data_IF_534420841430
#
_entry.id   IF_534420841430
#
_cell.length_a   1.000
_cell.length_b   1.000
_cell.length_c   1.000
_cell.angle_alpha   90.00
_cell.angle_beta   90.00
_cell.angle_gamma   90.00
#
_symmetry.space_group_name_H-M   'P 1'
#
loop_
_entity.id
_entity.type
_entity.pdbx_description
1 polymer ?
#
# COMPACT_ATOMS: atom_id res chain seq x y z
N UNK A 1 -38.05 -6.11 -46.68
CA UNK A 1 -38.12 -5.18 -45.71
C UNK A 1 -38.15 -6.08 -44.75
N UNK A 2 -36.70 -6.04 -43.89
CA UNK A 2 -35.83 -7.00 -42.75
C UNK A 2 -36.10 -5.72 -41.56
N UNK A 3 -36.82 -5.42 -40.67
CA UNK A 3 -36.83 -5.18 -39.40
C UNK A 3 -36.02 -5.12 -38.06
N UNK A 4 -34.89 -4.68 -38.01
CA UNK A 4 -33.69 -4.91 -37.05
C UNK A 4 -34.54 -5.01 -35.69
N UNK A 5 -34.80 -6.05 -34.96
CA UNK A 5 -34.96 -6.65 -33.27
C UNK A 5 -34.22 -5.57 -32.81
N UNK A 6 -33.36 -4.72 -31.83
CA UNK A 6 -33.07 -4.44 -31.00
C UNK A 6 -32.88 -5.34 -29.69
N UNK A 7 -32.11 -5.94 -29.73
CA UNK A 7 -32.03 -6.76 -27.99
C UNK A 7 -32.12 -6.28 -26.35
N UNK A 8 -33.30 -5.96 -26.86
CA UNK A 8 -33.44 -5.19 -25.15
C UNK A 8 -32.87 -5.89 -23.60
N UNK A 9 -31.89 -6.75 -23.97
CA UNK A 9 -31.65 -7.81 -22.81
C UNK A 9 -30.45 -7.61 -22.65
N UNK A 10 -29.64 -6.81 -23.84
CA UNK A 10 -27.87 -6.99 -23.16
C UNK A 10 -27.69 -5.76 -21.72
N UNK A 11 -28.26 -4.78 -21.88
CA UNK A 11 -27.48 -4.00 -20.56
C UNK A 11 -28.11 -4.48 -19.24
N UNK A 12 -28.80 -5.00 -18.55
CA UNK A 12 -28.86 -5.71 -17.30
C UNK A 12 -28.25 -6.74 -16.69
N UNK A 13 -27.67 -7.70 -18.20
CA UNK A 13 -26.96 -8.73 -17.44
C UNK A 13 -25.50 -8.44 -17.17
N UNK A 14 -24.86 -7.49 -17.48
CA UNK A 14 -23.71 -6.90 -17.16
C UNK A 14 -23.59 -6.89 -15.84
N UNK A 15 -24.72 -6.22 -15.23
CA UNK A 15 -24.96 -5.93 -14.26
C UNK A 15 -24.73 -6.62 -12.75
N UNK A 16 -25.42 -8.19 -13.15
CA UNK A 16 -25.25 -8.96 -12.20
C UNK A 16 -23.81 -10.42 -12.87
N UNK A 17 -23.12 -10.28 -13.15
CA UNK A 17 -21.93 -11.04 -13.68
C UNK A 17 -20.95 -9.94 -12.28
N UNK A 18 -21.03 -10.79 -10.98
CA UNK A 18 -20.31 -10.19 -10.36
C UNK A 18 -18.79 -10.33 -10.59
N UNK A 19 -17.75 -9.30 -10.79
CA UNK A 19 -16.45 -9.31 -11.00
C UNK A 19 -15.95 -10.67 -10.84
N UNK A 20 -16.13 -11.55 -11.85
CA UNK A 20 -15.09 -12.97 -11.37
C UNK A 20 -13.67 -12.53 -10.75
N UNK A 21 -13.38 -13.08 -9.38
CA UNK A 21 -11.93 -12.96 -9.31
C UNK A 21 -11.23 -13.25 -10.14
N UNK A 22 -10.26 -11.81 -10.71
CA UNK A 22 -9.59 -12.67 -11.73
C UNK A 22 -8.34 -13.46 -10.86
N UNK A 23 -8.20 -14.66 -11.35
CA UNK A 23 -6.48 -15.21 -10.94
C UNK A 23 -5.76 -14.28 -10.89
N UNK A 24 -4.54 -14.15 -10.07
CA UNK A 24 -3.70 -13.48 -9.98
C UNK A 24 -3.03 -13.91 -10.61
N UNK A 25 -2.13 -13.12 -11.74
CA UNK A 25 -0.95 -13.81 -12.15
C UNK A 25 -0.09 -13.97 -11.82
N UNK A 26 1.11 -14.94 -11.83
CA UNK A 26 2.21 -14.95 -11.28
C UNK A 26 3.19 -14.55 -12.62
N UNK A 27 3.51 -13.62 -12.60
CA UNK A 27 4.43 -12.73 -13.81
C UNK A 27 6.20 -13.34 -13.23
N UNK A 28 6.76 -13.64 -14.15
CA UNK A 28 8.30 -14.58 -14.59
C UNK A 28 9.04 -13.57 -14.59
N UNK A 29 10.12 -13.47 -13.82
CA UNK A 29 10.99 -12.25 -13.99
C UNK A 29 11.39 -12.35 -15.44
N UNK A 30 11.30 -12.96 -15.88
CA UNK A 30 11.73 -12.22 -17.97
C UNK A 30 10.34 -11.50 -18.01
N UNK A 31 9.19 -11.57 -17.54
CA UNK A 31 8.48 -10.80 -18.42
C UNK A 31 8.65 -9.51 -17.60
N UNK A 32 9.23 -9.00 -16.51
CA UNK A 32 9.86 -7.70 -16.04
C UNK A 32 11.33 -7.03 -16.35
N UNK A 33 12.00 -8.27 -17.16
CA UNK A 33 13.40 -7.88 -17.31
C UNK A 33 13.77 -6.73 -18.14
N UNK A 34 12.61 -6.29 -19.12
CA UNK A 34 12.33 -5.02 -19.96
C UNK A 34 12.28 -3.74 -18.45
N UNK A 35 12.57 -4.00 -17.71
CA UNK A 35 12.48 -2.65 -16.82
C UNK A 35 13.88 -2.53 -16.26
N UNK A 36 14.54 -1.54 -16.07
CA UNK A 36 16.29 -1.75 -15.84
C UNK A 36 16.20 -0.92 -14.54
N UNK A 37 16.97 -1.83 -14.16
CA UNK A 37 17.08 -2.09 -12.56
C UNK A 37 17.94 -0.96 -12.61
N UNK A 38 17.67 0.71 -12.54
CA UNK A 38 18.68 1.73 -11.83
C UNK A 38 17.70 2.82 -10.77
N UNK A 39 18.36 3.05 -9.95
CA UNK A 39 17.82 4.35 -8.77
C UNK A 39 17.24 4.95 -9.65
N UNK A 40 16.12 5.47 -9.56
CA UNK A 40 15.47 6.85 -9.59
C UNK A 40 15.52 7.75 -8.98
N UNK A 41 15.72 9.48 -9.78
CA UNK A 41 15.88 10.73 -9.00
C UNK A 41 14.64 10.99 -8.00
N UNK A 42 13.92 10.62 -8.76
CA UNK A 42 11.68 10.89 -8.07
C UNK A 42 12.07 10.65 -6.85
N UNK A 43 12.81 9.14 -6.57
CA UNK A 43 12.33 8.98 -5.66
C UNK A 43 13.39 9.14 -4.44
N UNK A 44 14.36 9.35 -4.81
CA UNK A 44 15.83 10.19 -4.07
C UNK A 44 14.79 11.24 -3.57
N UNK A 45 14.33 12.21 -4.06
CA UNK A 45 14.11 13.66 -3.79
C UNK A 45 12.82 12.94 -2.74
N UNK A 46 11.97 11.84 -2.95
CA UNK A 46 10.82 11.71 -2.19
C UNK A 46 11.56 11.14 -0.67
N UNK A 47 13.13 11.23 -0.24
CA UNK A 47 13.46 10.72 0.55
C UNK A 47 13.41 9.23 0.93
N UNK A 48 13.78 8.51 -0.45
CA UNK A 48 14.15 7.19 -0.61
C UNK A 48 15.08 6.92 -1.02
N UNK A 49 15.70 6.24 -0.09
CA UNK A 49 17.50 5.61 -0.38
C UNK A 49 17.78 4.53 -1.66
N UNK A 50 18.09 4.88 -2.06
CA UNK A 50 19.52 3.95 -3.48
C UNK A 50 19.27 2.56 -2.93
N UNK A 51 19.84 2.63 -1.50
CA UNK A 51 19.96 1.00 -0.96
C UNK A 51 18.11 0.64 -0.65
N UNK A 52 17.38 1.68 -0.58
CA UNK A 52 16.03 1.13 -0.17
C UNK A 52 15.25 0.60 -1.89
N UNK A 53 15.53 1.53 -2.81
CA UNK A 53 15.64 1.05 -4.03
C UNK A 53 15.15 -0.09 -4.43
N UNK A 54 16.87 -0.36 -4.42
CA UNK A 54 17.35 -1.69 -4.40
C UNK A 54 16.65 -2.78 -3.90
N UNK A 55 16.75 -2.43 -2.33
CA UNK A 55 15.66 -3.52 -1.92
C UNK A 55 14.64 -4.09 -2.01
N UNK A 56 13.42 -3.38 -2.63
CA UNK A 56 12.09 -3.04 -3.08
C UNK A 56 12.22 -3.13 -4.24
N UNK A 57 13.36 -3.86 -5.44
CA UNK A 57 13.17 -4.00 -6.84
C UNK A 57 12.87 -3.06 -7.96
N UNK A 58 12.84 -1.78 -7.32
CA UNK A 58 12.28 -0.25 -7.90
C UNK A 58 13.52 -0.90 -9.41
N UNK A 59 12.53 -0.89 -10.43
CA UNK A 59 13.29 -0.50 -11.48
C UNK A 59 12.44 0.96 -12.68
N UNK A 60 12.93 0.90 -13.72
CA UNK A 60 12.29 2.01 -14.68
C UNK A 60 11.80 1.31 -16.13
N UNK A 61 10.77 1.67 -16.50
CA UNK A 61 10.21 1.75 -17.98
C UNK A 61 10.35 2.67 -18.63
N UNK A 62 11.75 2.37 -19.66
CA UNK A 62 12.10 3.31 -20.67
C UNK A 62 11.11 3.31 -21.67
N UNK A 63 9.91 3.00 -22.08
CA UNK A 63 9.03 2.97 -22.89
C UNK A 63 7.81 3.90 -22.67
N UNK A 64 7.69 3.97 -21.63
CA UNK A 64 6.60 4.82 -20.86
C UNK A 64 6.91 5.90 -20.04
N UNK A 65 8.03 5.85 -19.62
CA UNK A 65 8.36 6.93 -18.84
C UNK A 65 8.03 6.77 -17.31
N UNK A 66 8.11 5.63 -16.75
CA UNK A 66 7.05 5.31 -16.08
C UNK A 66 8.42 4.46 -14.81
N UNK A 67 8.68 5.08 -13.61
CA UNK A 67 8.94 3.83 -12.32
C UNK A 67 8.18 3.40 -12.39
N UNK A 68 8.70 2.07 -12.49
CA UNK A 68 8.37 0.63 -12.00
C UNK A 68 8.66 -0.23 -10.59
N UNK A 69 7.59 0.02 -9.76
CA UNK A 69 7.32 -0.67 -8.29
C UNK A 69 6.50 -2.33 -8.20
N UNK A 70 8.22 -3.10 -8.55
CA UNK A 70 7.49 -4.52 -8.21
C UNK A 70 6.89 -5.13 -6.92
N UNK A 71 5.02 -5.62 -7.46
CA UNK A 71 4.63 -6.14 -6.11
C UNK A 71 4.78 -7.55 -6.14
N UNK A 72 5.33 -8.08 -5.07
CA UNK A 72 5.76 -9.76 -4.65
C UNK A 72 4.54 -10.05 -3.71
N UNK A 73 4.03 -11.25 -3.46
CA UNK A 73 2.97 -12.09 -2.59
C UNK A 73 4.08 -12.18 -1.20
N UNK A 74 3.38 -12.68 -0.18
CA UNK A 74 4.24 -13.17 1.21
C UNK A 74 5.34 -14.01 0.63
N UNK A 75 5.30 -15.34 -0.49
CA UNK A 75 6.63 -15.84 -0.94
C UNK A 75 7.21 -15.61 -1.84
N UNK A 76 7.58 -14.36 -2.34
CA UNK A 76 8.17 -13.44 -3.00
C UNK A 76 8.00 -13.47 -4.74
N UNK A 77 6.88 -13.83 -5.50
CA UNK A 77 6.66 -14.30 -6.37
C UNK A 77 5.80 -13.02 -6.77
N UNK A 78 6.23 -12.91 -7.93
CA UNK A 78 5.97 -10.85 -8.83
C UNK A 78 4.47 -11.04 -9.08
N UNK A 79 3.51 -10.49 -8.54
CA UNK A 79 2.07 -10.51 -9.03
C UNK A 79 1.59 -9.30 -9.65
N UNK A 80 2.55 -8.47 -9.36
CA UNK A 80 2.25 -6.90 -10.80
C UNK A 80 3.30 -6.24 -10.59
N UNK A 81 2.85 -5.16 -11.22
CA UNK A 81 3.76 -4.45 -11.64
C UNK A 81 3.03 -2.56 -11.42
N UNK A 82 3.34 -1.90 -10.48
CA UNK A 82 2.31 -0.40 -10.45
C UNK A 82 3.45 0.37 -11.39
N UNK A 83 3.11 1.30 -12.00
CA UNK A 83 4.08 2.20 -13.01
C UNK A 83 3.44 3.97 -12.10
N UNK A 84 4.33 4.72 -11.82
CA UNK A 84 4.81 5.79 -10.99
C UNK A 84 5.05 6.41 -12.25
N UNK A 85 4.57 7.42 -12.40
CA UNK A 85 4.71 8.88 -13.66
C UNK A 85 6.40 9.18 -13.15
N UNK A 86 7.20 9.20 -13.98
CA UNK A 86 8.30 9.96 -13.50
C UNK A 86 8.89 11.37 -13.82
N UNK A 87 7.85 12.15 -15.13
CA UNK A 87 7.94 12.93 -15.57
C UNK A 87 6.91 13.78 -14.30
N UNK A 88 6.71 15.51 -14.36
CA UNK A 88 6.44 16.34 -13.47
C UNK A 88 5.26 16.68 -15.01
N UNK A 89 4.58 15.88 -16.03
CA UNK A 89 4.17 16.11 -16.95
C UNK A 89 2.28 15.55 -16.38
N UNK A 90 1.83 16.51 -16.08
CA UNK A 90 0.47 16.35 -15.45
C UNK A 90 -0.89 15.82 -16.56
N UNK A 91 -0.52 15.77 -17.88
CA UNK A 91 -1.08 14.65 -18.42
C UNK A 91 -1.47 13.77 -18.39
N UNK A 92 -0.19 12.87 -18.19
CA UNK A 92 0.08 11.66 -18.50
C UNK A 92 -0.83 11.24 -16.36
N UNK A 93 -1.31 10.37 -16.48
CA UNK A 93 -1.39 9.64 -14.92
C UNK A 93 -0.70 9.01 -14.27
N UNK A 94 -0.71 9.82 -12.31
CA UNK A 94 -0.04 9.27 -12.00
C UNK A 94 0.35 8.51 -11.43
N UNK A 95 -0.41 7.35 -11.55
CA UNK A 95 -0.07 6.08 -11.31
C UNK A 95 -1.09 4.85 -12.26
N UNK A 96 -0.28 4.01 -13.03
CA UNK A 96 -1.12 3.29 -13.57
C UNK A 96 -0.65 1.73 -13.29
N UNK A 97 -1.28 0.67 -13.71
CA UNK A 97 -0.97 -0.66 -13.54
C UNK A 97 0.03 -1.23 -15.08
N UNK A 98 1.61 -1.27 -15.00
CA UNK A 98 2.02 -2.03 -15.85
C UNK A 98 1.81 -3.46 -16.39
N UNK A 99 1.33 -3.97 -15.24
CA UNK A 99 1.23 -5.18 -14.92
C UNK A 99 0.04 -5.24 -14.15
N UNK A 100 -1.24 -5.98 -14.80
CA UNK A 100 -2.39 -5.90 -13.68
C UNK A 100 -2.31 -7.27 -12.69
N UNK A 101 -2.55 -6.91 -11.41
CA UNK A 101 -2.95 -7.67 -10.71
C UNK A 101 -4.14 -6.83 -9.59
N UNK A 102 -4.57 -8.09 -8.35
CA UNK A 102 -5.72 -8.04 -6.93
C UNK A 102 -4.70 -7.34 -5.90
N UNK A 103 -4.53 -6.00 -5.87
CA UNK A 103 -3.67 -5.47 -4.83
C UNK A 103 -4.35 -5.61 -3.56
N UNK A 104 -5.91 -5.91 -3.31
CA UNK A 104 -6.72 -6.25 -2.72
C UNK A 104 -6.18 -7.24 -1.83
N UNK A 105 -5.77 -8.38 -2.78
CA UNK A 105 -5.12 -9.54 -2.19
C UNK A 105 -3.85 -9.17 -1.57
N UNK A 106 -3.17 -8.50 -1.61
CA UNK A 106 -1.29 -8.23 -1.28
C UNK A 106 -1.36 -7.43 -0.51
N UNK A 107 -0.06 -7.53 0.06
CA UNK A 107 0.37 -6.61 0.94
C UNK A 107 1.91 -5.99 0.27
N UNK A 108 2.20 -4.91 -0.29
CA UNK A 108 3.28 -4.32 -0.54
C UNK A 108 4.47 -4.30 0.35
N UNK A 109 5.75 -4.73 0.57
CA UNK A 109 6.57 -4.37 1.32
C UNK A 109 6.60 -5.58 2.23
N UNK A 110 5.37 -6.43 2.28
CA UNK A 110 5.62 -7.40 3.17
C UNK A 110 6.40 -8.67 3.12
N UNK A 111 7.15 -9.10 1.82
CA UNK A 111 8.00 -9.98 1.49
C UNK A 111 9.24 -9.56 1.89
N UNK A 112 9.39 -7.88 0.94
CA UNK A 112 10.73 -7.84 1.55
C UNK A 112 10.94 -7.34 3.01
N UNK A 113 9.76 -7.01 4.14
CA UNK A 113 9.94 -6.88 5.35
C UNK A 113 10.29 -7.66 6.06
N UNK A 114 9.79 -9.09 5.90
CA UNK A 114 9.08 -10.27 6.20
C UNK A 114 10.21 -10.84 7.36
N UNK A 115 11.47 -10.63 7.46
CA UNK A 115 12.49 -10.65 8.78
C UNK A 115 12.22 -10.03 9.98
N UNK A 116 12.01 -9.11 9.27
CA UNK A 116 11.82 -7.91 10.50
C UNK A 116 10.72 -7.53 11.27
N UNK A 117 9.50 -8.26 10.55
CA UNK A 117 8.05 -7.83 10.66
C UNK A 117 8.22 -9.00 12.02
N UNK A 118 8.52 -10.40 11.39
CA UNK A 118 8.20 -11.48 12.54
C UNK A 118 9.21 -11.60 13.36
N UNK A 119 10.32 -11.21 13.17
CA UNK A 119 11.34 -10.86 14.71
C UNK A 119 10.65 -9.65 15.61
N UNK A 120 10.33 -8.47 14.89
CA UNK A 120 9.33 -7.75 16.13
C UNK A 120 7.81 -8.00 16.22
N UNK A 121 7.29 -8.78 15.31
CA UNK A 121 6.35 -9.28 15.22
C UNK A 121 4.88 -7.87 15.19
N UNK A 122 5.69 -6.82 14.78
CA UNK A 122 5.18 -5.46 14.38
C UNK A 122 4.77 -5.02 13.35
N UNK A 123 3.74 -4.40 13.05
CA UNK A 123 3.69 -4.19 11.58
C UNK A 123 3.18 -2.64 11.27
N UNK A 124 3.76 -1.86 10.66
CA UNK A 124 3.08 -0.96 10.30
C UNK A 124 2.07 -0.51 9.28
N UNK A 125 0.85 -0.15 8.95
CA UNK A 125 0.27 -0.18 7.50
C UNK A 125 0.00 1.05 7.02
N UNK A 126 0.49 1.26 5.65
CA UNK A 126 0.93 2.95 4.39
C UNK A 126 -0.63 2.37 4.02
N UNK A 127 -1.47 3.66 2.99
CA UNK A 127 -1.88 3.75 2.06
C UNK A 127 -1.02 3.44 0.89
N UNK A 128 -0.19 3.35 0.52
CA UNK A 128 0.60 4.13 -0.69
C UNK A 128 2.00 2.98 -0.35
N UNK A 129 3.29 2.52 -1.41
CA UNK A 129 4.26 2.65 -1.36
C UNK A 129 4.98 3.32 -1.10
N UNK A 130 4.99 4.10 -1.44
CA UNK A 130 6.33 5.52 -1.31
C UNK A 130 6.56 5.56 0.32
N UNK A 131 5.35 5.35 1.40
CA UNK A 131 5.52 5.69 2.56
C UNK A 131 6.23 4.21 3.54
N UNK A 132 5.82 3.39 3.01
CA UNK A 132 6.80 1.57 3.11
C UNK A 132 8.13 1.75 2.92
N UNK A 133 8.80 2.83 1.87
CA UNK A 133 9.81 2.44 1.62
C UNK A 133 11.01 4.05 2.08
N UNK A 134 9.77 4.85 2.24
CA UNK A 134 10.43 5.86 3.61
C UNK A 134 10.87 5.31 4.62
N UNK A 135 9.98 4.67 5.52
CA UNK A 135 9.88 4.18 6.82
C UNK A 135 11.24 3.31 6.57
N UNK A 136 11.40 2.16 5.61
CA UNK A 136 12.58 1.36 5.51
C UNK A 136 13.87 2.29 5.55
N UNK A 137 13.56 3.34 4.94
CA UNK A 137 14.98 4.05 4.60
C UNK A 137 15.00 5.02 5.97
N UNK A 138 14.38 4.86 6.56
CA UNK A 138 14.24 5.75 8.06
C UNK A 138 14.84 4.91 9.48
N UNK A 139 15.27 3.67 8.46
CA UNK A 139 15.91 2.20 9.13
C UNK A 139 14.54 1.88 10.12
N UNK A 140 13.44 1.60 9.50
CA UNK A 140 11.98 0.68 10.19
C UNK A 140 11.25 0.14 9.26
N UNK A 141 12.01 -0.73 9.31
CA UNK A 141 11.93 -1.93 7.72
C UNK A 141 10.38 -2.82 8.46
N UNK A 142 9.14 -1.95 9.06
CA UNK A 142 7.99 -2.56 9.58
C UNK A 142 7.11 -2.23 8.53
N UNK A 143 6.85 -1.90 7.72
CA UNK A 143 6.10 -1.47 6.82
C UNK A 143 5.45 -1.43 5.87
N UNK A 144 4.32 -1.89 5.23
CA UNK A 144 4.04 -2.47 4.81
C UNK A 144 2.48 -1.78 3.90
N UNK A 145 2.17 -1.38 2.46
CA UNK A 145 1.06 -0.86 2.10
C UNK A 145 0.29 -1.83 1.40
N UNK A 146 -1.23 -1.04 1.80
CA UNK A 146 -2.65 -1.50 1.08
C UNK A 146 -3.04 -1.38 -0.16
N UNK A 147 -2.18 -0.51 -0.61
CA UNK A 147 -2.46 -0.08 -2.14
C UNK A 147 -3.87 0.69 -2.66
N UNK A 148 -4.85 0.95 -1.27
CA UNK A 148 -5.95 1.75 -1.39
C UNK A 148 -6.46 1.97 -0.07
N UNK A 149 -7.54 2.69 0.35
CA UNK A 149 -7.77 3.29 1.74
C UNK A 149 -8.20 2.59 2.81
N UNK A 150 -8.76 1.43 2.08
CA UNK A 150 -9.34 0.47 2.93
C UNK A 150 -8.41 -0.99 2.77
N UNK A 151 -8.21 -1.84 3.42
CA UNK A 151 -7.61 -2.68 4.10
C UNK A 151 -8.88 -4.26 3.48
N UNK A 152 -7.77 -4.61 2.93
CA UNK A 152 -9.29 -6.08 2.33
C UNK A 152 -8.90 -7.22 3.58
N UNK A 153 -10.00 -7.67 3.38
CA UNK A 153 -10.02 -8.86 4.34
C UNK A 153 -8.67 -10.07 3.79
N UNK A 154 -8.69 -10.30 2.50
CA UNK A 154 -6.74 -11.03 2.12
C UNK A 154 -5.89 -10.41 2.88
N UNK A 155 -5.73 -9.20 2.73
CA UNK A 155 -4.65 -8.38 3.11
C UNK A 155 -4.32 -8.42 4.73
N UNK A 156 -5.65 -8.83 5.67
CA UNK A 156 -5.86 -9.00 7.02
C UNK A 156 -5.37 -10.15 7.36
N UNK A 157 -5.98 -11.01 6.00
CA UNK A 157 -5.40 -12.69 6.84
C UNK A 157 -3.98 -12.92 6.67
N UNK A 158 -3.18 -12.19 5.54
CA UNK A 158 -1.64 -12.08 5.87
C UNK A 158 -0.50 -11.93 7.25
N UNK A 159 -1.36 -10.83 8.42
CA UNK A 159 -1.28 -10.65 9.52
C UNK A 159 -1.50 -11.61 10.16
N UNK A 160 -2.18 -12.58 10.21
CA UNK A 160 -2.71 -13.53 11.14
C UNK A 160 -1.61 -14.06 11.20
N UNK A 161 -1.17 -14.77 12.95
CA UNK A 161 0.37 -15.33 13.02
C UNK A 161 1.18 -14.93 13.07
N UNK A 162 1.58 -13.84 12.62
CA UNK A 162 2.77 -13.05 12.06
C UNK A 162 3.06 -12.06 12.66
N UNK A 163 2.05 -11.45 13.52
CA UNK A 163 2.28 -10.31 14.07
C UNK A 163 0.89 -10.55 15.27
N UNK A 164 1.67 -9.46 16.25
CA UNK A 164 1.29 -9.75 17.77
C UNK A 164 0.44 -7.45 17.61
N UNK A 165 1.16 -7.00 17.01
CA UNK A 165 0.65 -5.11 16.98
C UNK A 165 0.52 -4.56 15.61
N UNK A 166 -0.03 -4.25 15.47
CA UNK A 166 -0.39 -3.66 13.70
C UNK A 166 -0.95 -2.01 14.24
N UNK A 167 -0.23 -0.84 13.77
CA UNK A 167 -0.42 0.16 13.59
C UNK A 167 -1.14 1.02 12.35
N UNK A 168 -2.28 1.55 11.93
CA UNK A 168 -2.59 2.14 11.01
C UNK A 168 -1.73 3.60 10.88
N UNK A 169 -1.39 3.78 9.90
CA UNK A 169 -0.25 5.17 9.82
C UNK A 169 -0.74 5.55 8.45
N UNK A 170 -2.60 5.58 8.02
CA UNK A 170 -2.79 6.26 6.88
C UNK A 170 -2.48 8.17 6.89
N UNK A 171 -2.62 8.30 5.24
CA UNK A 171 -2.24 9.62 5.29
C UNK A 171 -3.48 10.37 6.09
N UNK A 172 -2.74 11.67 5.97
CA UNK A 172 -3.86 12.78 6.75
C UNK A 172 -4.94 13.06 6.69
N UNK A 173 -6.03 13.10 5.27
CA UNK A 173 -6.67 13.46 4.87
C UNK A 173 -7.77 12.03 5.13
N UNK A 174 -7.77 11.05 5.35
CA UNK A 174 -8.47 10.12 5.50
C UNK A 174 -9.02 10.13 7.11
N UNK A 175 -10.04 10.35 6.99
CA UNK A 175 -11.03 10.31 8.50
C UNK A 175 -11.21 9.81 9.79
N UNK A 176 -11.07 10.25 10.54
CA UNK A 176 -10.40 9.37 11.69
C UNK A 176 -11.18 7.96 11.75
N UNK A 177 -13.11 8.48 11.33
CA UNK A 177 -13.72 7.50 11.83
C UNK A 177 -13.45 6.11 10.60
N UNK A 178 -12.84 6.14 9.44
CA UNK A 178 -12.71 5.50 8.47
C UNK A 178 -11.27 4.45 9.22
N UNK A 179 -10.42 5.16 9.93
CA UNK A 179 -9.02 4.62 10.47
C UNK A 179 -9.58 3.61 11.66
N UNK A 180 -10.72 4.12 12.53
CA UNK A 180 -11.17 3.86 13.65
C UNK A 180 -11.88 2.16 13.55
N UNK A 181 -12.70 2.25 12.29
CA UNK A 181 -13.37 1.01 11.59
C UNK A 181 -12.71 0.24 11.40
N UNK A 182 -11.19 0.33 10.45
CA UNK A 182 -10.41 -0.40 10.12
C UNK A 182 -9.70 -0.72 11.01
N UNK A 183 -9.23 0.14 12.57
CA UNK A 183 -8.62 -0.59 13.08
C UNK A 183 -9.00 -1.93 14.41
N UNK A 184 -10.90 -1.50 14.56
CA UNK A 184 -11.64 -2.02 14.95
C UNK A 184 -11.69 -3.57 14.30
N UNK A 185 -11.93 -3.52 12.74
CA UNK A 185 -11.28 -5.05 11.99
C UNK A 185 -10.37 -5.72 12.16
N UNK A 186 -9.38 -5.04 12.04
CA UNK A 186 -7.91 -5.81 12.41
C UNK A 186 -8.24 -6.58 13.77
N UNK A 187 -8.35 -5.57 14.63
CA UNK A 187 -8.40 -6.02 15.74
C UNK A 187 -9.69 -7.34 16.06
N UNK A 188 -10.74 -7.46 15.25
CA UNK A 188 -11.89 -8.47 16.23
C UNK A 188 -11.59 -9.49 15.24
N UNK A 189 -10.91 -9.74 14.20
CA UNK A 189 -10.64 -10.66 13.25
C UNK A 189 -8.80 -11.36 13.68
N UNK A 190 -8.54 -10.43 14.12
CA UNK A 190 -6.90 -11.12 14.62
C UNK A 190 -6.99 -11.71 16.63
N UNK A 191 -7.54 -10.64 16.69
CA UNK A 191 -7.41 -10.64 18.36
C UNK A 191 -5.41 -10.23 19.18
N UNK A 192 -5.10 -9.43 17.98
CA UNK A 192 -4.20 -8.66 18.43
C UNK A 192 -4.13 -7.31 18.82
N UNK A 193 -3.09 -6.29 19.46
CA UNK A 193 -3.22 -5.08 19.17
C UNK A 193 -2.93 -3.96 18.35
N UNK A 194 -4.10 -3.27 18.17
CA UNK A 194 -4.52 -2.18 17.04
C UNK A 194 -3.60 -1.20 17.64
N UNK A 195 -3.18 -0.14 17.27
CA UNK A 195 -3.06 1.38 16.93
C UNK A 195 -3.56 1.60 15.95
N UNK A 196 -3.50 3.07 16.08
CA UNK A 196 -3.37 4.24 14.82
C UNK A 196 -2.54 5.47 14.98
N UNK A 197 -1.98 6.02 13.89
CA UNK A 197 -1.60 7.45 13.78
C UNK A 197 -3.04 8.53 13.77
N UNK A 198 -2.64 9.63 14.96
CA UNK A 198 -3.54 10.59 14.87
C UNK A 198 -2.96 11.74 14.61
N UNK A 199 -2.85 12.99 14.18
CA UNK A 199 -1.73 14.17 14.04
C UNK A 199 -2.69 15.41 14.43
N UNK A 200 -2.81 15.07 16.08
CA UNK A 200 -2.84 16.31 16.90
C UNK A 200 -2.21 17.26 16.98
N UNK A 201 -0.98 17.90 16.42
CA UNK A 201 -0.46 18.74 16.58
C UNK A 201 -0.18 19.75 15.36
N UNK A 202 -0.96 19.23 13.99
CA UNK A 202 -0.80 19.24 12.77
C UNK A 202 0.53 19.44 12.44
N UNK A 203 1.56 18.49 12.55
CA UNK A 203 3.03 18.28 11.75
C UNK A 203 2.58 18.26 10.74
N UNK A 204 1.42 17.60 9.84
CA UNK A 204 1.79 16.92 8.76
C UNK A 204 0.76 18.10 7.95
N UNK A 205 0.75 18.15 6.79
CA UNK A 205 -0.01 18.88 5.43
C UNK A 205 -1.45 17.93 5.56
N UNK A 206 -2.37 18.53 4.20
CA UNK A 206 -3.50 17.55 4.17
C UNK A 206 -3.47 16.41 3.68
N UNK A 207 -2.46 16.51 2.95
CA UNK A 207 -2.35 14.37 1.83
C UNK A 207 -0.84 14.50 2.45
N UNK A 208 -0.31 14.57 3.42
CA UNK A 208 0.72 13.93 3.83
C UNK A 208 0.81 13.00 4.34
N UNK A 209 1.58 11.55 3.85
CA UNK A 209 1.72 10.22 4.71
C UNK A 209 2.58 10.71 5.94
N UNK A 210 2.18 10.17 7.01
CA UNK A 210 3.28 10.08 8.39
C UNK A 210 4.85 10.14 7.88
N UNK A 211 5.23 9.74 6.81
CA UNK A 211 6.73 9.31 6.69
C UNK A 211 7.16 10.83 5.73
N UNK A 212 6.17 11.43 4.90
CA UNK A 212 6.38 12.51 4.60
C UNK A 212 7.75 13.85 4.64
N UNK A 213 7.06 14.05 6.58
CA UNK A 213 8.04 14.53 6.60
C UNK A 213 9.34 14.24 7.32
N UNK A 214 10.03 13.22 6.74
CA UNK A 214 11.31 12.59 7.50
C UNK A 214 10.71 12.07 9.01
N UNK A 215 12.10 11.76 9.22
CA UNK A 215 12.24 10.42 10.36
C UNK A 215 11.97 11.17 11.55
N UNK A 216 12.26 11.92 12.12
CA UNK A 216 11.97 13.17 13.26
C UNK A 216 10.77 12.97 13.40
N UNK A 217 9.93 13.52 12.46
CA UNK A 217 8.27 13.80 12.66
C UNK A 217 7.48 12.39 12.87
N UNK A 218 7.95 11.35 11.72
CA UNK A 218 7.28 9.93 12.04
C UNK A 218 7.75 9.40 12.98
N UNK A 219 8.75 9.45 14.03
CA UNK A 219 8.86 8.91 15.22
C UNK A 219 8.16 9.64 16.38
N UNK A 220 7.90 11.13 16.28
CA UNK A 220 7.19 11.39 17.02
C UNK A 220 5.61 11.21 16.89
N UNK A 221 4.84 11.03 15.98
CA UNK A 221 3.97 10.61 15.67
C UNK A 221 3.58 8.91 16.35
N UNK A 222 4.44 8.12 15.96
CA UNK A 222 4.45 6.96 16.42
C UNK A 222 4.78 6.68 18.22
N UNK A 223 5.38 7.99 18.89
CA UNK A 223 5.16 7.87 20.25
C UNK A 223 4.16 8.10 20.31
N UNK A 224 3.17 8.87 19.86
CA UNK A 224 1.91 9.09 20.01
C UNK A 224 0.66 8.42 19.75
N UNK A 225 1.38 6.85 18.99
CA UNK A 225 0.24 6.50 18.97
C UNK A 225 -0.99 5.83 19.69
N UNK A 226 -2.25 5.89 19.37
CA UNK A 226 -3.45 5.56 19.83
C UNK A 226 -4.37 4.17 19.67
N UNK A 227 -4.54 3.21 20.80
CA UNK A 227 -4.85 2.14 21.01
C UNK A 227 -6.35 1.80 20.76
N UNK A 228 -6.48 0.85 20.08
CA UNK A 228 -8.20 0.54 20.11
C UNK A 228 -8.42 -0.19 21.62
N UNK A 229 -9.25 -0.17 22.58
CA UNK A 229 -9.66 -0.46 23.84
C UNK A 229 -8.84 0.21 24.98
N UNK A 230 -7.65 0.91 24.69
CA UNK A 230 -7.23 2.07 25.63
C UNK A 230 -8.27 3.11 25.97
N UNK A 231 -8.84 3.16 27.20
CA UNK A 231 -9.94 3.63 27.71
C UNK A 231 -10.39 5.23 26.41
N UNK A 232 -11.34 5.40 25.93
CA UNK A 232 -11.95 6.55 25.02
C UNK A 232 -12.66 7.41 26.22
N UNK A 233 -11.88 7.70 27.67
CA UNK A 233 -11.77 8.83 28.41
C UNK A 233 -11.21 9.85 28.33
N UNK A 234 -11.22 10.90 27.19
CA UNK A 234 -10.54 11.75 26.84
C UNK A 234 -11.17 12.73 25.33
N UNK A 235 -11.47 12.39 24.51
CA UNK A 235 -12.47 13.18 23.49
C UNK A 235 -13.60 13.64 23.67
N UNK A 236 -13.22 14.85 24.28
CA UNK A 236 -14.73 15.72 24.27
C UNK A 236 -14.86 16.67 23.46
#
# INVERSE_FOLDING_TARGET
IITERKSFFGGKFRQFIGKVPQKDGIYDEKEVNSYEKVPNLRFLEDNISIRTQKHFDIRYDRETDYIAIIWRNIEGKIVGVKGRRNSDDEEKVKYFALKQFQKTQHLYGFHENYNEIIKERKIFIFEAEKSVMQAHTFGIPLGVAVGSHDIDEQQIRHLKFNVDEAIICYDKDVELNVVLEQAKRIKNQLGIKVGYIYDEENLLREKDSPTDKGRAIFLKLLENTHYIGDDMTGIK
#
